data_IF_189141843472
#
_entry.id   IF_189141843472
#
_cell.length_a   1.000
_cell.length_b   1.000
_cell.length_c   1.000
_cell.angle_alpha   90.00
_cell.angle_beta   90.00
_cell.angle_gamma   90.00
#
_symmetry.space_group_name_H-M   'P 1'
#
loop_
_entity.id
_entity.type
_entity.pdbx_description
1 polymer ?
#
# COMPACT_ATOMS: atom_id res chain seq x y z
N UNK A 1 -13.96 -16.65 12.40
CA UNK A 1 -13.07 -15.73 11.75
C UNK A 1 -13.49 -15.13 10.75
N UNK A 2 -14.36 -14.08 10.24
CA UNK A 2 -14.24 -13.28 9.30
C UNK A 2 -13.02 -13.49 8.30
N UNK A 3 -13.15 -14.08 7.01
CA UNK A 3 -11.78 -14.08 6.19
C UNK A 3 -11.78 -13.18 5.12
N UNK A 4 -10.65 -11.45 5.36
CA UNK A 4 -10.79 -10.87 4.26
C UNK A 4 -11.00 -11.16 3.22
N UNK A 5 -11.51 -10.05 2.68
CA UNK A 5 -12.36 -10.24 1.16
C UNK A 5 -11.05 -9.41 0.20
N UNK A 6 -10.78 -9.88 -0.99
CA UNK A 6 -9.89 -9.70 -1.96
C UNK A 6 -10.24 -8.78 -3.41
N UNK A 7 -10.06 -7.90 -3.59
CA UNK A 7 -10.44 -7.64 -5.10
C UNK A 7 -9.28 -7.01 -6.10
N UNK A 8 -9.14 -7.09 -7.11
CA UNK A 8 -8.35 -6.56 -8.48
C UNK A 8 -9.29 -5.80 -9.37
N UNK A 9 -9.10 -4.38 -8.99
CA UNK A 9 -9.85 -3.74 -10.57
C UNK A 9 -8.84 -3.52 -11.29
N UNK A 10 -9.78 -3.45 -12.59
CA UNK A 10 -9.18 -3.74 -13.80
C UNK A 10 -9.07 -2.27 -14.23
N UNK A 11 -9.91 -1.12 -14.19
CA UNK A 11 -9.94 -0.18 -14.16
C UNK A 11 -8.63 0.98 -13.78
N UNK A 12 -7.76 1.15 -14.62
CA UNK A 12 -6.42 2.10 -13.89
C UNK A 12 -7.50 3.39 -13.30
N UNK A 13 -6.54 3.14 -11.83
CA UNK A 13 -6.89 4.41 -10.67
C UNK A 13 -5.63 5.08 -10.38
N UNK A 14 -5.52 6.55 -10.19
CA UNK A 14 -4.14 7.38 -10.03
C UNK A 14 -4.30 7.46 -8.41
N UNK A 15 -3.15 7.01 -7.81
CA UNK A 15 -3.22 7.65 -6.63
C UNK A 15 -2.40 8.74 -5.88
N UNK A 16 -3.30 9.37 -5.09
CA UNK A 16 -2.85 10.71 -4.39
C UNK A 16 -2.92 10.66 -3.07
N UNK A 17 -3.12 9.53 -2.56
CA UNK A 17 -3.25 9.65 -1.14
C UNK A 17 -4.48 9.82 -0.81
N UNK A 18 -5.94 10.43 -1.24
CA UNK A 18 -6.99 10.18 -0.92
C UNK A 18 -7.79 8.40 -0.69
N UNK A 19 -7.15 7.85 -1.48
CA UNK A 19 -7.86 6.52 -1.38
C UNK A 19 -7.27 5.83 0.63
N UNK A 20 -6.71 6.27 1.22
CA UNK A 20 -6.11 6.37 2.34
C UNK A 20 -7.79 6.38 3.04
N UNK A 21 -8.59 7.06 2.80
CA UNK A 21 -9.87 7.33 3.54
C UNK A 21 -10.85 6.49 3.86
N UNK A 22 -11.35 6.30 4.88
CA UNK A 22 -12.05 5.36 5.66
C UNK A 22 -13.28 4.88 4.32
N UNK A 23 -13.81 4.05 4.48
CA UNK A 23 -14.64 2.96 3.45
C UNK A 23 -14.30 3.33 2.20
N UNK A 24 -12.94 3.67 1.66
CA UNK A 24 -12.83 3.47 0.24
C UNK A 24 -13.07 2.21 -0.36
N UNK A 25 -12.30 1.22 0.15
CA UNK A 25 -12.82 -0.22 -0.76
C UNK A 25 -14.12 -0.13 -0.69
N UNK A 26 -15.34 -0.09 0.09
CA UNK A 26 -17.09 -0.34 0.75
C UNK A 26 -17.21 1.03 -0.92
N UNK A 27 -16.98 1.95 -0.93
CA UNK A 27 -17.31 2.84 -1.95
C UNK A 27 -17.06 2.64 -3.09
N UNK A 28 -15.72 1.94 -3.44
CA UNK A 28 -15.39 1.31 -4.70
C UNK A 28 -16.08 0.30 -5.50
N UNK A 29 -16.17 -0.70 -4.18
CA UNK A 29 -16.48 -2.32 -4.60
C UNK A 29 -17.76 -3.20 -4.16
N UNK A 30 -18.43 -2.02 -3.21
CA UNK A 30 -19.26 -2.92 -1.81
C UNK A 30 -18.88 -3.99 -1.15
N UNK A 31 -17.82 -4.07 -0.80
CA UNK A 31 -17.47 -5.28 -0.27
C UNK A 31 -17.32 -4.22 1.58
N UNK A 32 -18.00 -5.13 2.35
CA UNK A 32 -18.49 -4.85 3.48
C UNK A 32 -17.25 -5.58 4.60
N UNK A 33 -16.49 -4.71 5.42
CA UNK A 33 -15.57 -5.61 6.15
C UNK A 33 -13.77 -5.72 5.90
N UNK A 34 -13.19 -5.85 6.35
CA UNK A 34 -11.57 -6.34 5.90
C UNK A 34 -11.53 -6.57 4.64
N UNK A 35 -10.65 -5.77 3.93
CA UNK A 35 -10.26 -6.00 2.35
C UNK A 35 -9.05 -5.84 2.16
N UNK A 36 -9.08 -6.33 1.26
CA UNK A 36 -7.80 -5.55 0.35
C UNK A 36 -7.50 -5.67 -1.08
N UNK A 37 -7.62 -4.59 -1.38
CA UNK A 37 -8.23 -4.17 -3.32
C UNK A 37 -6.73 -3.74 -3.63
N UNK A 38 -6.19 -4.67 -4.59
CA UNK A 38 -4.91 -4.09 -5.96
C UNK A 38 -5.62 -3.45 -7.22
N UNK A 39 -5.27 -2.18 -7.79
CA UNK A 39 -4.90 -1.78 -8.72
C UNK A 39 -3.59 -1.09 -9.43
N UNK A 40 -3.77 -0.58 -10.78
CA UNK A 40 -2.77 -0.26 -11.61
C UNK A 40 -3.16 1.42 -12.20
N UNK A 41 -1.82 2.24 -11.65
CA UNK A 41 -2.07 3.39 -12.08
C UNK A 41 -1.11 4.61 -11.43
N UNK A 42 -1.01 5.68 -11.96
CA UNK A 42 -0.16 6.85 -11.50
C UNK A 42 0.07 7.28 -10.27
N UNK A 43 1.25 7.28 -9.54
CA UNK A 43 1.25 7.83 -8.06
C UNK A 43 1.37 9.01 -8.21
N UNK A 44 0.52 10.18 -7.52
CA UNK A 44 1.43 11.53 -7.47
C UNK A 44 1.07 11.97 -5.95
N UNK A 45 1.68 11.84 -4.57
CA UNK A 45 1.47 12.29 -3.73
C UNK A 45 2.11 13.45 -3.22
N UNK A 46 1.58 14.61 -3.01
CA UNK A 46 2.11 15.63 -2.51
C UNK A 46 1.68 16.41 -1.21
N UNK A 47 1.90 17.30 -0.79
CA UNK A 47 1.91 17.99 0.43
C UNK A 47 1.04 17.40 1.66
N UNK A 48 -0.47 17.88 1.97
CA UNK A 48 -0.95 17.56 3.01
C UNK A 48 -0.96 16.05 2.81
N UNK A 49 -1.00 15.08 1.53
CA UNK A 49 -1.73 13.89 1.80
C UNK A 49 -0.58 12.77 1.60
N UNK A 50 0.87 13.83 2.15
CA UNK A 50 2.04 12.98 2.48
C UNK A 50 1.79 12.25 3.98
N UNK A 51 1.00 11.12 4.19
CA UNK A 51 0.55 10.48 5.38
C UNK A 51 2.33 10.21 6.73
N UNK A 52 3.18 10.05 5.79
CA UNK A 52 4.85 10.43 6.14
C UNK A 52 4.89 11.30 6.66
N UNK A 53 5.22 11.64 7.93
CA UNK A 53 5.51 12.72 8.83
C UNK A 53 6.81 13.35 8.31
N UNK A 54 7.83 12.55 8.34
CA UNK A 54 9.43 12.88 8.12
C UNK A 54 9.39 13.31 6.66
N UNK A 55 8.71 12.16 5.35
CA UNK A 55 8.87 12.52 4.42
C UNK A 55 7.76 13.91 3.47
N UNK A 56 6.94 14.09 4.64
CA UNK A 56 6.13 15.56 4.69
C UNK A 56 7.46 16.46 5.09
N UNK A 57 7.96 16.65 5.93
CA UNK A 57 8.05 17.85 6.61
C UNK A 57 10.36 17.66 5.64
N UNK A 58 10.38 16.55 4.82
CA UNK A 58 11.30 16.55 4.01
C UNK A 58 11.17 17.19 2.58
N UNK A 59 9.60 17.60 2.50
CA UNK A 59 8.57 18.08 1.23
C UNK A 59 9.06 16.93 -0.23
N UNK A 60 9.28 15.89 0.50
CA UNK A 60 9.51 14.81 -0.57
C UNK A 60 7.89 14.40 -1.01
N UNK A 61 8.32 14.37 -2.52
CA UNK A 61 7.04 13.44 -2.99
C UNK A 61 7.06 12.42 -3.55
N UNK A 62 5.97 11.88 -3.67
CA UNK A 62 6.18 10.38 -3.99
C UNK A 62 5.18 10.08 -5.58
N UNK A 63 6.38 10.00 -7.04
CA UNK A 63 5.95 9.66 -8.12
C UNK A 63 6.05 8.66 -8.75
N UNK A 64 5.33 8.12 -9.41
CA UNK A 64 5.44 7.06 -10.25
C UNK A 64 4.64 7.34 -11.52
N UNK A 65 4.60 6.99 -12.86
CA UNK A 65 4.17 7.37 -14.15
C UNK A 65 3.06 5.97 -14.05
N UNK A 66 3.85 4.99 -13.45
CA UNK A 66 3.14 3.85 -13.22
C UNK A 66 2.86 3.07 -12.22
N UNK A 67 2.48 2.64 -11.18
CA UNK A 67 2.79 1.45 -9.82
C UNK A 67 1.23 0.72 -9.68
N UNK A 68 1.68 -0.49 -9.26
CA UNK A 68 0.40 -1.30 -8.72
C UNK A 68 0.91 -1.12 -7.47
N UNK A 69 -1.14 -0.37 -7.18
CA UNK A 69 -1.20 0.13 -5.35
C UNK A 69 -2.15 -1.21 -4.79
N UNK A 70 -1.59 -1.12 -3.64
CA UNK A 70 -2.13 -2.39 -2.98
C UNK A 70 -3.33 -1.25 -1.85
N UNK A 71 -4.32 -1.03 -1.71
CA UNK A 71 -4.97 -0.85 -0.73
C UNK A 71 -5.71 -1.47 0.74
N UNK A 72 -5.70 -1.85 1.89
CA UNK A 72 -5.97 -2.79 2.85
C UNK A 72 -6.51 -1.77 3.68
N UNK A 73 -7.89 -1.87 4.13
CA UNK A 73 -9.01 -1.36 5.63
C UNK A 73 -8.82 -2.64 6.38
N UNK A 74 -9.00 -2.60 7.43
CA UNK A 74 -8.89 -3.81 8.68
C UNK A 74 -9.85 -2.75 9.61
N UNK A 75 -10.78 -3.29 9.94
CA UNK A 75 -11.73 -2.90 11.69
C UNK A 75 -11.57 -3.53 12.33
N UNK A 76 -11.26 -2.36 13.43
CA UNK A 76 -10.84 -2.84 14.80
C UNK A 76 -9.07 -3.06 14.83
N UNK A 77 -8.78 -2.90 14.47
CA UNK A 77 -7.43 -2.90 14.08
C UNK A 77 -6.68 -1.16 14.64
N UNK A 78 -5.81 -1.33 15.92
CA UNK A 78 -4.81 -0.02 16.09
C UNK A 78 -4.01 0.48 15.47
N UNK A 79 -3.22 1.52 15.98
CA UNK A 79 -1.53 1.89 15.72
C UNK A 79 -0.84 0.98 16.06
N UNK A 80 -0.51 -0.17 17.29
CA UNK A 80 0.30 -1.22 17.24
C UNK A 80 -0.04 -2.32 15.99
N UNK A 81 -1.39 -2.13 15.84
CA UNK A 81 -1.50 -3.27 14.40
C UNK A 81 -0.84 -3.05 13.17
N UNK A 82 -1.56 -1.60 13.08
CA UNK A 82 -1.32 -1.13 11.70
C UNK A 82 -0.07 -1.32 11.13
N UNK A 83 1.45 -0.72 11.84
CA UNK A 83 2.63 -1.01 11.11
C UNK A 83 2.74 -2.83 11.13
N UNK A 84 2.44 -3.79 11.93
CA UNK A 84 2.54 -5.02 11.34
C UNK A 84 1.64 -5.51 10.72
N UNK A 85 0.73 -5.22 10.32
CA UNK A 85 -0.20 -5.71 9.15
C UNK A 85 0.28 -5.31 8.04
N UNK A 86 0.75 -3.76 8.23
CA UNK A 86 1.83 -2.99 6.70
C UNK A 86 2.87 -4.07 6.46
N UNK A 87 4.00 -4.17 7.28
CA UNK A 87 5.09 -5.19 7.29
C UNK A 87 4.92 -6.42 7.02
N UNK A 88 3.74 -6.92 7.10
CA UNK A 88 3.29 -8.28 6.74
C UNK A 88 3.13 -8.30 5.24
N UNK A 89 1.51 -7.42 5.28
CA UNK A 89 1.47 -7.12 3.53
C UNK A 89 2.70 -7.31 2.53
N UNK A 90 3.42 -6.19 3.01
CA UNK A 90 4.92 -5.96 2.11
C UNK A 90 5.92 -7.12 2.33
N UNK A 91 5.78 -8.21 3.20
CA UNK A 91 6.61 -9.37 3.29
C UNK A 91 5.85 -10.12 2.26
N UNK A 92 4.36 -10.30 2.36
CA UNK A 92 4.16 -11.17 1.04
C UNK A 92 4.16 -10.96 -0.44
N UNK A 93 4.21 -9.43 -0.29
CA UNK A 93 4.38 -9.26 -1.87
C UNK A 93 6.24 -9.47 -2.16
N UNK A 94 7.29 -9.66 -1.10
CA UNK A 94 8.48 -10.00 -1.55
C UNK A 94 8.52 -11.19 -1.80
N UNK A 95 7.62 -12.05 -0.67
CA UNK A 95 7.78 -14.13 -1.08
C UNK A 95 7.43 -13.61 -2.71
N UNK A 96 6.30 -13.27 -2.93
CA UNK A 96 5.39 -13.61 -4.25
C UNK A 96 6.40 -12.95 -5.32
N UNK A 97 7.38 -11.93 -5.00
CA UNK A 97 8.42 -11.64 -6.31
C UNK A 97 9.87 -13.03 -5.91
N UNK A 98 9.97 -13.51 -5.29
CA UNK A 98 10.87 -14.22 -4.64
C UNK A 98 10.41 -15.41 -5.00
N UNK A 99 9.27 -15.86 -5.18
CA UNK A 99 8.68 -17.14 -6.01
C UNK A 99 9.21 -16.89 -7.13
N UNK A 100 8.68 -15.76 -7.71
CA UNK A 100 9.22 -14.91 -9.49
C UNK A 100 11.08 -15.50 -9.87
N UNK A 101 11.51 -15.74 -8.77
CA UNK A 101 13.06 -15.43 -8.90
C UNK A 101 13.73 -13.91 -9.14
N UNK A 102 13.02 -13.05 -8.91
CA UNK A 102 13.50 -11.30 -9.16
C UNK A 102 14.83 -11.51 -8.51
N UNK A 103 15.65 -11.41 -9.46
CA UNK A 103 16.93 -11.38 -8.73
C UNK A 103 17.61 -10.07 -7.76
N UNK A 104 18.27 -9.77 -6.72
CA UNK A 104 18.98 -8.53 -6.24
C UNK A 104 17.31 -8.41 -5.11
N UNK A 105 16.86 -9.14 -4.82
CA UNK A 105 15.59 -8.56 -3.86
C UNK A 105 15.34 -8.83 -2.71
N UNK A 106 15.51 -7.17 -1.94
CA UNK A 106 15.90 -7.29 -1.02
C UNK A 106 14.50 -6.66 0.21
N UNK A 107 14.16 -7.27 1.25
CA UNK A 107 13.21 -6.86 1.97
C UNK A 107 14.10 -6.14 2.98
N UNK A 108 13.59 -4.69 3.50
CA UNK A 108 14.11 -3.62 4.62
C UNK A 108 13.31 -3.36 5.79
N UNK A 109 12.75 -4.12 6.60
CA UNK A 109 11.31 -3.33 6.74
C UNK A 109 9.80 -3.55 5.83
N UNK A 110 9.39 -2.16 5.99
CA UNK A 110 8.46 -2.20 4.73
C UNK A 110 8.88 -1.73 3.56
N UNK A 111 10.01 -1.52 3.25
CA UNK A 111 10.72 -1.53 2.26
C UNK A 111 11.03 -2.65 0.88
N UNK A 112 10.71 -2.31 -0.18
CA UNK A 112 11.40 -3.49 -0.80
C UNK A 112 12.60 -2.82 -2.18
N UNK A 113 13.63 -3.62 -2.57
CA UNK A 113 14.32 -3.04 -3.12
C UNK A 113 15.12 -4.75 -4.19
N UNK A 114 15.31 -4.05 -5.20
CA UNK A 114 15.90 -4.52 -6.58
C UNK A 114 17.78 -4.11 -6.56
N UNK A 115 18.33 -4.44 -6.09
CA UNK A 115 19.78 -4.13 -5.82
C UNK A 115 19.99 -2.66 -4.86
N UNK A 116 20.12 -1.96 -5.32
CA UNK A 116 20.20 -0.80 -4.25
C UNK A 116 19.36 0.54 -5.14
N UNK A 117 18.20 -0.13 -5.35
CA UNK A 117 17.18 0.68 -6.34
C UNK A 117 15.88 0.53 -5.24
N UNK A 118 15.69 1.61 -5.12
CA UNK A 118 13.84 0.90 -4.09
C UNK A 118 13.02 0.94 -4.90
N UNK A 119 12.51 -0.32 -4.89
CA UNK A 119 11.05 -0.65 -5.50
C UNK A 119 10.40 -0.49 -5.19
N UNK A 120 9.12 -0.16 -4.00
CA UNK A 120 8.26 -0.21 -3.11
C UNK A 120 8.31 1.30 -2.25
N UNK A 121 6.85 2.03 -2.08
CA UNK A 121 6.75 2.77 -0.94
C UNK A 121 5.92 2.07 0.08
N UNK A 122 5.20 1.95 0.71
CA UNK A 122 4.31 2.40 1.72
C UNK A 122 3.84 2.80 3.26
N UNK A 123 2.76 2.64 3.40
CA UNK A 123 2.28 3.45 5.09
C UNK A 123 1.57 2.85 5.48
N UNK A 124 1.03 2.65 6.90
CA UNK A 124 0.16 2.78 7.55
C UNK A 124 -0.66 3.44 8.60
N UNK A 125 -1.70 3.43 8.56
CA UNK A 125 -2.33 4.70 9.87
C UNK A 125 -3.52 4.26 10.29
N UNK A 126 -4.14 4.94 10.83
CA UNK A 126 -5.50 4.47 11.40
C UNK A 126 -6.47 5.82 11.31
N UNK A 127 -7.68 5.54 11.34
CA UNK A 127 -9.12 6.41 11.15
C UNK A 127 -9.94 6.30 12.37
#
# INVERSE_FOLDING_TARGET
MRRPSFALLEEPINYDGSQLRPHWIYKQTGIVGDAVVAFKGACCVKGANVVDVTDARAGRAVIAKEMLHFIAEHFGAGLPEAPLLQRLLVFCCFEALLARQVAALVRRGDDLFVGAAKLSVSVATVS
#
